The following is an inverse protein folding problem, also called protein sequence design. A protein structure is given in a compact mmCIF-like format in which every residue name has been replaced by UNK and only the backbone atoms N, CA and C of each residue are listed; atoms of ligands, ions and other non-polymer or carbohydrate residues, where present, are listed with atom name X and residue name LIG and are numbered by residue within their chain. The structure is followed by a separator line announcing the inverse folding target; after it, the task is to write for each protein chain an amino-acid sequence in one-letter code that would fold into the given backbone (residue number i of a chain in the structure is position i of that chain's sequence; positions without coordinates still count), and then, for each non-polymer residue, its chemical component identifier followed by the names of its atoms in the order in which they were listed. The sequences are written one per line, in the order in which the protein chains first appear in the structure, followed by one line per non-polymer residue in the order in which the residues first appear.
data_IF_642052451954
#
_entry.id   IF_642052451954
#
_cell.length_a   1.000
_cell.length_b   1.000
_cell.length_c   1.000
_cell.angle_alpha   90.00
_cell.angle_beta   90.00
_cell.angle_gamma   90.00
#
_symmetry.space_group_name_H-M   'P 1'
#
loop_
_entity.id
_entity.type
_entity.pdbx_description
1 polymer ?
#
# COMPACT_ATOMS: atom_id res chain seq x y z
N UNK A 1 -7.45 -30.67 18.48
CA UNK A 1 -7.41 -30.25 17.31
C UNK A 1 -5.94 -30.44 16.84
N UNK A 2 -5.52 -30.68 15.62
CA UNK A 2 -3.95 -30.73 15.24
C UNK A 2 -3.82 -29.43 14.50
N UNK A 3 -2.22 -28.98 15.17
CA UNK A 3 -2.13 -27.77 14.34
C UNK A 3 -1.41 -28.04 13.22
N UNK A 4 -1.83 -27.79 11.69
CA UNK A 4 -1.47 -27.69 10.84
C UNK A 4 0.13 -27.09 9.88
N UNK A 5 -0.48 -25.93 10.46
CA UNK A 5 0.36 -24.60 9.82
C UNK A 5 0.71 -23.95 11.36
N UNK A 6 2.03 -23.63 11.12
CA UNK A 6 2.56 -23.05 11.86
C UNK A 6 4.10 -22.18 11.55
N UNK A 7 4.25 -21.34 11.68
CA UNK A 7 5.28 -19.97 11.53
C UNK A 7 6.80 -20.28 11.98
N UNK A 8 6.56 -21.31 12.90
CA UNK A 8 7.84 -22.18 13.39
C UNK A 8 8.52 -23.08 11.85
N UNK A 9 7.52 -23.58 11.03
CA UNK A 9 8.09 -24.78 9.84
C UNK A 9 7.97 -23.52 8.78
N UNK A 10 9.38 -22.72 8.22
CA UNK A 10 9.72 -21.76 7.47
C UNK A 10 8.84 -22.37 6.28
N UNK A 11 8.52 -23.45 5.50
CA UNK A 11 7.80 -23.82 4.24
C UNK A 11 6.47 -23.37 3.76
N UNK A 12 5.98 -22.87 5.26
CA UNK A 12 4.54 -22.37 5.49
C UNK A 12 4.43 -20.81 5.07
N UNK A 13 5.69 -19.91 5.40
CA UNK A 13 5.26 -18.81 5.24
C UNK A 13 5.45 -18.04 3.85
N UNK A 14 6.59 -18.32 2.71
CA UNK A 14 6.54 -17.80 1.45
C UNK A 14 4.79 -18.42 1.06
N UNK A 15 4.31 -19.35 1.22
CA UNK A 15 3.34 -20.13 0.18
C UNK A 15 2.16 -19.23 0.90
N UNK A 16 2.03 -18.79 2.04
CA UNK A 16 0.99 -18.22 2.00
C UNK A 16 1.25 -16.68 2.76
N UNK A 17 2.40 -16.15 3.46
CA UNK A 17 2.47 -14.92 3.10
C UNK A 17 3.20 -13.99 1.85
N UNK A 18 3.42 -14.77 1.27
CA UNK A 18 4.83 -14.48 0.10
C UNK A 18 5.77 -13.54 0.35
N UNK A 19 6.52 -13.84 1.82
CA UNK A 19 7.67 -13.41 2.20
C UNK A 19 8.48 -14.25 2.38
N UNK A 20 9.67 -13.71 2.26
CA UNK A 20 11.25 -15.30 2.36
C UNK A 20 11.05 -14.77 4.03
N UNK A 21 11.04 -16.04 4.88
CA UNK A 21 11.54 -16.49 5.92
C UNK A 21 12.30 -15.30 6.81
N UNK A 22 13.28 -14.49 6.53
CA UNK A 22 14.17 -13.54 7.33
C UNK A 22 13.07 -12.11 7.00
N UNK A 23 12.26 -11.67 5.67
CA UNK A 23 11.25 -10.97 6.02
C UNK A 23 9.51 -11.07 7.17
N UNK A 24 9.82 -12.19 6.96
CA UNK A 24 8.35 -12.43 8.35
C UNK A 24 9.10 -12.43 9.42
N UNK A 25 10.18 -12.43 9.72
CA UNK A 25 11.26 -12.50 11.26
C UNK A 25 10.59 -11.12 11.27
N UNK A 26 10.97 -10.15 10.17
CA UNK A 26 11.20 -8.71 10.73
C UNK A 26 9.88 -7.99 10.93
N UNK A 27 8.77 -8.57 10.06
CA UNK A 27 7.41 -8.54 9.97
C UNK A 27 6.87 -8.20 11.58
N UNK A 28 7.50 -9.70 12.52
CA UNK A 28 7.09 -9.96 13.60
C UNK A 28 7.28 -9.08 14.39
N UNK A 29 8.92 -8.69 14.66
CA UNK A 29 9.13 -8.05 15.34
C UNK A 29 8.97 -6.39 15.09
N UNK A 30 8.31 -6.18 14.30
CA UNK A 30 7.54 -4.44 13.99
C UNK A 30 6.60 -5.04 14.95
N UNK A 31 5.30 -5.82 14.85
CA UNK A 31 4.21 -5.75 15.42
C UNK A 31 4.31 -6.23 17.17
N UNK A 32 5.55 -7.01 17.39
CA UNK A 32 5.83 -7.03 18.72
C UNK A 32 5.95 -5.65 19.60
N UNK A 33 7.08 -4.84 18.79
CA UNK A 33 7.29 -3.35 19.21
C UNK A 33 6.17 -2.55 19.40
N UNK A 34 4.87 -2.94 18.68
CA UNK A 34 3.71 -2.25 18.37
C UNK A 34 2.97 -2.48 19.13
N UNK A 35 2.98 -3.40 20.49
CA UNK A 35 2.26 -4.38 21.27
C UNK A 35 1.25 -5.02 20.97
N UNK A 36 1.91 -6.15 19.68
CA UNK A 36 1.08 -7.14 19.35
C UNK A 36 1.27 -8.61 20.15
N UNK A 37 1.98 -8.02 21.27
CA UNK A 37 1.92 -9.12 22.48
C UNK A 37 1.27 -8.46 23.69
N UNK A 38 0.82 -7.35 23.65
CA UNK A 38 -0.55 -6.70 24.70
C UNK A 38 -1.76 -6.99 24.13
N UNK A 39 -2.57 -7.36 25.63
CA UNK A 39 -4.19 -7.31 24.93
C UNK A 39 -4.41 -6.19 25.53
N UNK A 40 -5.13 -5.32 24.58
CA UNK A 40 -5.62 -3.90 24.36
C UNK A 40 -6.19 -3.29 25.12
N UNK A 41 -7.06 -4.53 26.22
CA UNK A 41 -7.83 -3.58 27.44
C UNK A 41 -7.57 -3.49 28.48
N UNK A 42 -6.52 -3.71 29.01
CA UNK A 42 -5.75 -3.95 30.26
C UNK A 42 -6.70 -4.95 30.98
N UNK A 43 -7.54 -5.76 30.45
CA UNK A 43 -8.26 -6.70 31.61
C UNK A 43 -7.91 -7.61 31.31
N UNK A 44 -8.18 -9.06 32.21
CA UNK A 44 -7.47 -10.02 32.37
C UNK A 44 -8.75 -10.86 30.81
N UNK A 45 -8.17 -10.42 29.99
CA UNK A 45 -9.03 -11.63 28.42
C UNK A 45 -8.49 -13.13 28.58
N UNK A 46 -9.12 -13.65 28.02
CA UNK A 46 -8.35 -15.20 27.61
C UNK A 46 -7.19 -14.64 26.79
N UNK A 47 -6.32 -15.41 26.95
CA UNK A 47 -4.83 -15.41 26.78
C UNK A 47 -5.27 -15.93 25.05
N UNK A 48 -4.46 -15.16 24.02
CA UNK A 48 -4.65 -15.78 22.60
C UNK A 48 -4.12 -17.12 22.54
N UNK A 49 -4.67 -18.07 21.58
CA UNK A 49 -4.51 -19.39 21.97
C UNK A 49 -3.17 -19.78 20.89
N UNK A 50 -2.62 -18.54 20.13
CA UNK A 50 -1.39 -18.84 19.12
C UNK A 50 -0.42 -17.93 19.71
N UNK A 51 0.72 -18.26 19.30
CA UNK A 51 1.76 -16.80 19.47
C UNK A 51 1.89 -16.08 18.97
N UNK A 52 2.72 -15.31 18.39
CA UNK A 52 2.48 -13.77 17.88
C UNK A 52 3.04 -13.95 16.61
N UNK A 53 4.38 -15.04 16.45
CA UNK A 53 4.38 -15.33 14.91
C UNK A 53 3.47 -16.17 14.11
N UNK A 54 2.56 -17.12 14.45
CA UNK A 54 1.43 -17.40 14.47
C UNK A 54 -0.07 -16.93 14.11
N UNK A 55 0.20 -15.64 14.84
CA UNK A 55 -1.29 -14.56 14.47
C UNK A 55 -1.11 -14.16 13.43
N UNK A 56 0.57 -13.56 13.42
CA UNK A 56 0.76 -12.97 11.79
C UNK A 56 0.68 -13.36 10.63
N UNK A 57 1.33 -14.75 11.20
CA UNK A 57 1.15 -15.83 9.96
C UNK A 57 -0.54 -16.09 9.38
N UNK A 58 -1.36 -16.44 10.28
CA UNK A 58 -2.76 -16.63 10.00
C UNK A 58 -3.31 -15.26 9.67
N UNK A 59 -3.33 -13.64 10.04
CA UNK A 59 -3.53 -12.43 9.51
C UNK A 59 -3.01 -12.23 8.60
N UNK A 60 -1.97 -12.13 8.02
CA UNK A 60 -1.13 -12.16 6.58
C UNK A 60 -1.54 -13.16 5.67
N UNK A 61 -1.88 -14.49 6.01
CA UNK A 61 -2.31 -15.57 4.81
C UNK A 61 -3.99 -14.98 4.53
N UNK A 62 -4.52 -14.83 5.71
CA UNK A 62 -6.24 -14.17 5.39
C UNK A 62 -5.80 -13.21 4.60
N UNK A 63 -5.39 -11.89 4.52
CA UNK A 63 -4.94 -10.53 3.84
C UNK A 63 -4.52 -11.18 2.15
N UNK A 64 -3.94 -12.65 1.75
CA UNK A 64 -3.24 -12.15 0.46
C UNK A 64 -3.54 -13.36 -0.56
N UNK A 65 -4.84 -12.88 -0.78
CA UNK A 65 -5.22 -13.62 -2.34
C UNK A 65 -4.98 -13.12 -3.46
N UNK A 66 -3.40 -13.22 -3.77
CA UNK A 66 -2.98 -13.78 -4.98
C UNK A 66 -1.45 -13.36 -5.26
N UNK A 67 -0.79 -14.74 -6.10
CA UNK A 67 0.48 -14.53 -6.65
C UNK A 67 0.26 -14.17 -7.75
N UNK A 68 1.07 -13.51 -8.53
CA UNK A 68 2.43 -13.56 -8.95
C UNK A 68 3.03 -12.64 -9.72
N UNK A 69 4.20 -11.67 -8.93
CA UNK A 69 4.78 -10.12 -9.36
C UNK A 69 5.94 -10.06 -9.61
N UNK A 70 7.14 -11.14 -10.25
CA UNK A 70 8.30 -10.92 -11.10
C UNK A 70 8.31 -10.50 -12.35
N UNK A 71 8.55 -9.55 -13.03
CA UNK A 71 8.95 -9.00 -13.82
C UNK A 71 8.94 -7.62 -14.41
N UNK A 72 8.78 -6.87 -13.54
CA UNK A 72 8.28 -4.81 -13.84
C UNK A 72 9.62 -4.33 -13.62
N UNK A 73 10.42 -4.62 -12.90
CA UNK A 73 11.82 -3.15 -12.21
C UNK A 73 12.56 -3.55 -13.18
N UNK A 74 12.74 -4.73 -14.13
CA UNK A 74 14.32 -4.34 -15.16
C UNK A 74 13.72 -3.76 -16.15
N UNK A 75 12.31 -3.40 -16.50
CA UNK A 75 11.93 -2.47 -17.93
C UNK A 75 12.10 -0.96 -17.79
N UNK A 76 12.59 -0.66 -16.27
CA UNK A 76 12.90 0.97 -16.45
C UNK A 76 13.58 1.30 -15.43
N UNK A 77 15.04 0.46 -15.49
CA UNK A 77 16.78 0.92 -15.04
C UNK A 77 15.78 1.87 -13.51
N UNK A 78 15.22 1.33 -12.77
CA UNK A 78 14.48 1.63 -11.22
C UNK A 78 14.42 0.31 -10.70
N UNK A 79 15.22 0.32 -9.43
CA UNK A 79 14.53 -0.56 -8.55
C UNK A 79 13.21 -1.45 -8.50
N UNK A 80 12.77 -2.59 -8.33
CA UNK A 80 11.11 -2.86 -8.33
C UNK A 80 10.43 -2.28 -7.23
N UNK A 81 11.34 -2.23 -6.21
CA UNK A 81 11.18 -1.90 -4.81
C UNK A 81 11.06 -0.33 -4.48
N UNK A 82 11.55 0.26 -5.25
CA UNK A 82 11.57 2.11 -5.17
C UNK A 82 10.24 2.43 -6.00
N UNK A 83 9.96 2.05 -7.32
CA UNK A 83 8.86 2.34 -8.22
C UNK A 83 7.31 1.70 -7.14
N UNK A 84 7.54 0.76 -6.70
CA UNK A 84 6.35 0.48 -6.04
C UNK A 84 5.90 1.02 -4.61
N UNK A 85 7.00 1.35 -3.50
CA UNK A 85 6.75 1.67 -2.17
C UNK A 85 5.74 2.51 -2.50
N UNK A 86 4.76 2.30 -1.15
CA UNK A 86 3.52 3.72 -0.29
C UNK A 86 4.70 4.00 0.84
N UNK A 87 4.48 5.02 0.49
CA UNK A 87 5.22 6.35 1.30
C UNK A 87 4.41 7.11 2.34
N UNK A 88 3.37 7.20 1.96
CA UNK A 88 1.97 8.06 3.34
C UNK A 88 0.82 7.50 2.30
N UNK A 89 -0.21 7.32 3.69
CA UNK A 89 -1.30 6.46 3.50
C UNK A 89 -2.40 7.49 4.37
N UNK A 90 -3.31 8.07 4.06
CA UNK A 90 -4.39 8.78 4.53
C UNK A 90 -5.54 8.61 5.08
N UNK A 91 -6.32 9.53 5.89
CA UNK A 91 -7.50 9.10 6.63
C UNK A 91 -8.67 8.99 5.22
N UNK A 92 -9.58 7.80 5.59
CA UNK A 92 -10.67 7.71 4.30
C UNK A 92 -11.18 9.07 4.93
N UNK A 93 -12.40 9.33 3.83
CA UNK A 93 -13.18 10.77 3.49
C UNK A 93 -14.30 10.39 2.86
N UNK A 94 -15.66 10.87 3.22
CA UNK A 94 -16.50 10.16 2.30
C UNK A 94 -16.50 10.69 1.25
N UNK A 95 -17.33 9.63 0.35
CA UNK A 95 -16.94 9.73 -1.11
C UNK A 95 -17.91 10.96 -1.86
N UNK A 96 -18.27 11.68 -1.61
CA UNK A 96 -18.52 13.26 -2.02
C UNK A 96 -18.13 14.15 -1.85
N UNK A 97 -16.81 14.06 -1.39
CA UNK A 97 -15.24 14.83 -1.67
C UNK A 97 -14.34 14.50 -2.73
N UNK A 98 -14.02 15.44 -3.55
CA UNK A 98 -13.52 15.73 -4.60
C UNK A 98 -12.14 15.05 -3.97
N UNK A 99 -11.09 14.57 -4.93
CA UNK A 99 -9.72 14.44 -4.81
C UNK A 99 -8.91 15.76 -4.07
N UNK A 100 -9.16 16.42 -4.27
CA UNK A 100 -8.27 18.05 -3.71
C UNK A 100 -8.43 18.20 -2.58
N UNK A 101 -9.71 18.00 -1.83
CA UNK A 101 -10.07 18.21 -0.82
C UNK A 101 -9.82 16.84 0.00
N UNK A 102 -9.62 16.04 0.28
CA UNK A 102 -9.47 14.58 0.74
C UNK A 102 -7.78 14.68 0.71
N UNK A 103 -6.39 15.03 -0.76
CA UNK A 103 -5.30 15.17 -0.38
C UNK A 103 -5.15 16.01 0.46
N UNK A 104 -5.53 17.36 0.94
CA UNK A 104 -5.15 18.35 1.53
C UNK A 104 -5.51 18.02 3.09
N UNK A 105 -6.78 17.29 3.40
CA UNK A 105 -7.57 17.33 4.62
C UNK A 105 -6.98 15.98 4.74
N UNK A 106 -6.41 15.24 4.63
CA UNK A 106 -6.39 13.57 4.97
C UNK A 106 -4.82 13.52 5.65
N UNK A 107 -3.65 14.31 5.58
CA UNK A 107 -2.33 15.06 6.15
C UNK A 107 -1.17 14.42 5.11
N UNK A 108 -1.85 13.93 3.58
CA UNK A 108 -0.61 13.16 2.98
C UNK A 108 -0.21 14.55 2.65
N UNK A 109 -0.43 15.74 1.83
CA UNK A 109 -0.05 16.78 1.57
C UNK A 109 0.79 17.97 2.43
N UNK A 110 1.41 17.23 3.78
CA UNK A 110 2.26 17.51 5.11
C UNK A 110 3.11 16.46 5.06
N UNK A 111 2.79 15.02 4.66
CA UNK A 111 3.55 14.18 4.45
C UNK A 111 4.60 13.98 3.72
N UNK A 112 4.13 14.74 2.64
CA UNK A 112 4.68 14.85 1.22
C UNK A 112 5.09 15.73 0.56
N UNK A 113 5.45 16.92 1.81
CA UNK A 113 5.81 18.15 1.89
C UNK A 113 7.52 18.58 1.29
N UNK A 114 7.67 19.10 0.28
CA UNK A 114 9.15 19.50 -0.16
C UNK A 114 9.55 18.17 -1.17
N UNK A 115 8.70 17.64 -1.60
CA UNK A 115 8.89 15.93 -2.85
C UNK A 115 8.25 16.87 -3.93
N UNK A 116 8.89 16.42 -5.17
CA UNK A 116 7.86 16.27 -6.56
C UNK A 116 7.20 15.29 -6.30
N UNK A 117 5.73 15.55 -6.79
CA UNK A 117 4.57 14.66 -6.20
C UNK A 117 4.45 14.65 -7.56
N UNK A 118 4.11 13.81 -8.25
CA UNK A 118 3.17 13.51 -9.47
C UNK A 118 1.95 12.92 -8.92
N UNK A 119 1.00 13.85 -9.95
CA UNK A 119 -0.51 13.62 -9.27
C UNK A 119 -1.60 13.24 -10.42
N UNK A 120 -2.43 12.73 -10.35
CA UNK A 120 -3.61 12.86 -11.59
C UNK A 120 -4.30 14.19 -11.83
N UNK A 121 -4.50 14.27 -13.16
CA UNK A 121 -5.63 15.45 -13.48
C UNK A 121 -7.22 15.74 -12.45
N UNK A 122 -7.04 14.66 -11.85
CA UNK A 122 -8.11 15.37 -10.96
C UNK A 122 -7.49 16.29 -9.63
N UNK A 123 -6.51 16.06 -9.39
CA UNK A 123 -5.74 16.96 -8.26
C UNK A 123 -5.59 18.29 -8.86
N UNK A 124 -6.71 18.95 -9.75
CA UNK A 124 -6.62 20.52 -10.38
C UNK A 124 -6.70 21.67 -8.80
N UNK A 125 -5.51 22.80 -8.55
CA UNK A 125 -5.64 23.13 -7.72
C UNK A 125 -4.98 23.07 -6.75
N UNK A 126 -4.05 22.23 -6.61
CA UNK A 126 -2.93 21.88 -5.89
C UNK A 126 -1.47 22.33 -6.06
N UNK A 127 -1.12 23.61 -6.58
CA UNK A 127 0.25 23.99 -7.21
C UNK A 127 1.77 23.15 -6.72
N UNK A 128 1.62 22.46 -5.87
CA UNK A 128 2.83 21.72 -5.64
C UNK A 128 2.85 20.39 -6.23
N UNK A 129 1.82 19.99 -6.40
CA UNK A 129 1.75 18.19 -7.67
C UNK A 129 1.95 18.92 -9.04
N UNK A 130 2.96 17.68 -9.33
CA UNK A 130 2.93 17.97 -11.42
C UNK A 130 2.00 16.86 -11.68
N UNK A 131 1.17 17.50 -12.64
CA UNK A 131 -0.04 17.48 -13.01
C UNK A 131 0.08 17.29 -14.47
N UNK A 132 -0.69 15.79 -15.55
CA UNK A 132 -0.23 16.67 -16.95
C UNK A 132 -1.34 17.62 -17.49
N UNK A 133 -0.47 17.88 -18.70
CA UNK A 133 -1.25 19.01 -19.22
C UNK A 133 -2.41 18.85 -20.03
N UNK A 134 -3.66 19.26 -19.70
CA UNK A 134 -4.74 19.19 -20.65
C UNK A 134 -5.15 19.86 -21.79
N UNK A 135 -5.49 19.26 -22.66
CA UNK A 135 -5.95 19.94 -24.27
C UNK A 135 -6.77 21.41 -23.31
N UNK A 136 -6.08 22.74 -24.18
CA UNK A 136 -6.78 23.98 -24.00
C UNK A 136 -8.45 23.76 -24.18
N UNK A 137 -9.25 24.41 -23.58
CA UNK A 137 -10.54 24.53 -23.97
C UNK A 137 -11.26 25.54 -25.34
N UNK A 138 -10.15 25.60 -26.13
CA UNK A 138 -10.58 26.14 -27.83
C UNK A 138 -9.85 24.74 -28.43
N UNK A 139 -10.14 23.51 -28.23
CA UNK A 139 -9.73 22.29 -28.51
C UNK A 139 -8.29 22.60 -29.52
N UNK A 140 -7.24 23.78 -29.15
CA UNK A 140 -6.02 23.47 -29.98
C UNK A 140 -5.64 22.26 -29.56
N UNK A 141 -4.88 21.72 -30.27
CA UNK A 141 -3.81 20.66 -30.07
C UNK A 141 -2.68 20.87 -29.05
N UNK A 142 -2.45 20.29 -28.13
CA UNK A 142 -0.74 20.59 -27.40
C UNK A 142 0.59 20.48 -27.68
N UNK A 143 1.67 21.51 -27.68
CA UNK A 143 2.98 21.73 -28.29
C UNK A 143 3.31 20.46 -27.68
N UNK A 144 4.17 19.52 -28.96
CA UNK A 144 4.62 18.63 -29.12
C UNK A 144 5.83 17.97 -27.23
N UNK A 145 6.43 19.44 -27.49
CA UNK A 145 6.81 19.02 -25.55
C UNK A 145 6.14 18.99 -24.15
N UNK A 146 4.84 19.18 -24.34
CA UNK A 146 3.97 18.77 -23.56
C UNK A 146 3.42 17.59 -23.55
N UNK A 147 2.96 17.31 -24.72
CA UNK A 147 2.63 15.59 -24.79
C UNK A 147 3.78 14.60 -24.61
N UNK A 148 5.18 15.24 -24.97
CA UNK A 148 5.95 14.27 -24.54
C UNK A 148 6.15 13.94 -22.90
N UNK A 149 5.89 15.53 -22.37
CA UNK A 149 5.84 15.24 -20.58
C UNK A 149 4.32 14.20 -20.62
N UNK A 150 3.32 14.50 -20.87
CA UNK A 150 2.20 13.56 -20.77
C UNK A 150 2.39 11.96 -21.08
N UNK A 151 3.29 11.78 -21.94
CA UNK A 151 3.88 10.51 -22.68
C UNK A 151 4.93 10.02 -21.19
N UNK A 152 5.58 10.76 -20.52
CA UNK A 152 6.41 10.35 -19.47
C UNK A 152 5.44 10.61 -17.91
N UNK A 153 4.68 11.44 -17.97
CA UNK A 153 3.54 11.14 -17.02
C UNK A 153 2.51 10.01 -17.01
N UNK A 154 1.79 9.45 -18.52
CA UNK A 154 1.30 8.46 -18.37
C UNK A 154 1.96 6.97 -18.09
N UNK A 155 3.56 7.06 -18.30
CA UNK A 155 4.16 5.61 -17.96
C UNK A 155 4.65 5.54 -16.55
N UNK A 156 4.68 6.54 -16.05
CA UNK A 156 4.51 6.83 -13.99
C UNK A 156 3.42 5.94 -13.73
N UNK A 157 2.38 7.09 -14.20
CA UNK A 157 0.60 6.56 -13.83
C UNK A 157 0.56 4.99 -14.11
N UNK A 158 0.88 4.70 -14.83
CA UNK A 158 0.62 3.13 -15.58
C UNK A 158 1.53 2.01 -14.21
N UNK A 159 2.74 2.68 -13.76
CA UNK A 159 3.13 1.83 -12.45
C UNK A 159 2.57 2.13 -11.52
N UNK A 160 2.29 3.14 -10.67
CA UNK A 160 1.51 3.12 -10.27
C UNK A 160 -0.08 2.64 -9.77
N UNK A 161 -0.71 2.94 -10.92
CA UNK A 161 -1.73 1.83 -10.83
C UNK A 161 -1.65 0.51 -10.95
N UNK A 162 -0.23 0.22 -11.46
CA UNK A 162 -0.50 -1.74 -10.93
C UNK A 162 0.05 -1.82 -9.58
N UNK A 163 0.70 -0.74 -8.83
CA UNK A 163 0.76 -0.81 -7.82
C UNK A 163 -0.41 -1.05 -6.98
N UNK A 164 -1.25 -0.15 -7.05
CA UNK A 164 -2.79 0.02 -6.79
C UNK A 164 -3.47 -1.22 -6.70
N UNK A 165 -3.33 -1.96 -7.89
CA UNK A 165 -4.08 -2.93 -8.22
C UNK A 165 -3.66 -4.18 -7.71
N UNK A 166 -1.96 -4.30 -7.48
CA UNK A 166 -1.56 -5.47 -6.76
C UNK A 166 -2.24 -4.78 -5.16
N UNK A 167 -2.07 -3.89 -4.69
CA UNK A 167 -2.77 -3.65 -3.17
C UNK A 167 -4.39 -4.16 -3.12
N UNK A 168 -5.05 -3.62 -4.27
CA UNK A 168 -6.51 -3.84 -4.55
C UNK A 168 -7.10 -5.67 -4.65
N UNK A 169 -5.77 -6.58 -4.91
CA UNK A 169 -5.64 -8.01 -4.90
C UNK A 169 -5.84 -8.66 -3.15
N UNK A 170 -5.53 -7.83 -1.81
CA UNK A 170 -6.28 -7.93 -0.58
C UNK A 170 -7.09 -8.27 -0.55
N UNK A 171 -7.56 -9.54 0.01
CA UNK A 171 -8.75 -9.66 0.30
C UNK A 171 -9.52 -8.59 1.46
N UNK A 172 -8.73 -8.16 2.38
CA UNK A 172 -9.52 -7.55 3.48
C UNK A 172 -9.59 -6.27 2.92
N UNK A 173 -9.08 -5.56 1.88
CA UNK A 173 -9.09 -4.24 0.83
C UNK A 173 -10.43 -4.32 -0.40
N UNK A 174 -10.81 -5.44 -0.56
CA UNK A 174 -11.49 -6.22 -2.20
C UNK A 174 -12.82 -6.06 -0.73
N UNK A 175 -12.54 -6.31 0.10
CA UNK A 175 -14.08 -6.86 0.70
C UNK A 175 -14.22 -6.23 1.91
N UNK A 176 -13.77 -4.78 1.70
CA UNK A 176 -13.65 -3.87 2.85
C UNK A 176 -15.09 -3.10 2.70
N UNK A 177 -15.34 -3.79 4.12
CA UNK A 177 -17.24 -3.23 3.95
C UNK A 177 -17.45 -2.60 5.90
N UNK A 178 -16.18 -2.53 6.56
CA UNK A 178 -16.11 -2.01 7.86
C UNK A 178 -16.07 -0.68 8.14
N UNK A 179 -16.28 0.02 9.21
CA UNK A 179 -16.03 1.73 9.21
C UNK A 179 -15.07 2.30 8.71
N UNK A 180 -15.28 3.51 8.37
CA UNK A 180 -14.31 4.09 7.58
C UNK A 180 -13.16 4.37 8.09
N UNK A 181 -12.88 4.74 9.94
CA UNK A 181 -12.31 4.96 10.23
C UNK A 181 -11.30 3.94 10.72
N UNK A 182 -11.50 2.81 10.21
CA UNK A 182 -10.31 1.15 10.48
C UNK A 182 -9.75 1.39 9.06
N UNK A 183 -10.11 2.19 7.97
CA UNK A 183 -9.19 1.79 7.00
C UNK A 183 -8.06 2.20 6.53
N UNK A 184 -7.77 3.27 7.20
CA UNK A 184 -5.94 3.78 7.43
C UNK A 184 -5.44 3.02 7.84
N UNK A 185 -5.06 2.58 9.40
CA UNK A 185 -4.80 1.63 9.58
C UNK A 185 -4.66 -0.05 9.13
N UNK A 186 -5.87 -0.46 8.22
CA UNK A 186 -5.99 -1.51 7.41
C UNK A 186 -4.94 -1.08 6.17
N UNK A 187 -4.96 -0.34 5.47
CA UNK A 187 -4.23 0.33 4.34
C UNK A 187 -2.60 0.53 4.78
N UNK A 188 -2.65 1.24 5.51
CA UNK A 188 -0.85 0.93 6.56
C UNK A 188 -0.38 -0.11 6.77
N UNK A 189 -0.91 -0.71 7.25
CA UNK A 189 -0.71 -2.61 7.83
C UNK A 189 -0.79 -2.99 6.46
N UNK A 190 -1.51 -2.92 5.68
CA UNK A 190 -0.98 -3.81 3.90
C UNK A 190 0.28 -2.97 2.99
N UNK A 191 -0.08 -1.76 3.24
CA UNK A 191 1.19 -0.85 2.43
C UNK A 191 2.45 -1.31 3.43
N UNK A 192 2.53 -1.48 4.76
CA UNK A 192 3.46 -2.26 5.04
C UNK A 192 4.19 -3.30 5.01
N UNK A 193 3.55 -4.60 4.84
CA UNK A 193 3.87 -6.05 4.25
C UNK A 193 3.77 -5.85 2.99
N UNK A 194 3.25 -5.04 1.46
CA UNK A 194 3.40 -5.02 0.50
C UNK A 194 5.24 -4.19 0.38
N UNK A 195 5.33 -2.90 0.91
CA UNK A 195 6.59 -2.41 1.42
C UNK A 195 7.82 -3.95 1.84
N UNK A 196 7.66 -4.64 2.45
CA UNK A 196 8.12 -5.38 3.52
C UNK A 196 8.78 -6.75 1.54
N UNK A 197 7.90 -7.01 1.44
CA UNK A 197 7.73 -8.00 -0.03
C UNK A 197 8.77 -7.64 -0.80
N UNK A 198 8.62 -6.13 -1.46
CA UNK A 198 9.52 -5.29 -1.97
C UNK A 198 10.68 -4.95 -1.94
N UNK A 199 11.06 -4.59 -0.41
CA UNK A 199 12.46 -4.94 0.01
C UNK A 199 13.32 -5.43 0.11
N UNK A 200 12.74 -6.65 -0.10
CA UNK A 200 14.07 -7.83 -0.09
C UNK A 200 13.60 -8.62 -1.24
#
# INVERSE_FOLDING_TARGET
MVRVISASRSEWIAPFTGLEPGQFRKLVRVVAARGGEEIADGRPGRQWRLDLADRVLLVATYWRTNLTMRQIGPLFGVSHSAAHRVIATGDAHPGNRNDCTVYRDSGIQQELAGRPVLADGGYQGNSEVIMPYRKPGDGSDLPDWKEDLNAGHRTIRARVEHALARMKCWKILRDYRRAASTLNDTVSGIAHLHNIHLLG
#
